data_IF_097752296973
#
_entry.id   IF_097752296973
#
_cell.length_a   1.000
_cell.length_b   1.000
_cell.length_c   1.000
_cell.angle_alpha   90.00
_cell.angle_beta   90.00
_cell.angle_gamma   90.00
#
_symmetry.space_group_name_H-M   'P 1'
#
loop_
_entity.id
_entity.type
_entity.pdbx_description
1 polymer ?
#
# COMPACT_ATOMS: atom_id res chain seq x y z
N UNK A 1 -45.03 -56.91 17.43
CA UNK A 1 -43.74 -56.35 17.09
C UNK A 1 -44.04 -56.68 15.69
N UNK A 2 -43.74 -55.52 15.33
CA UNK A 2 -43.01 -55.45 13.66
C UNK A 2 -42.95 -54.20 13.35
N UNK A 3 -42.03 -53.69 13.01
CA UNK A 3 -42.00 -52.15 12.38
C UNK A 3 -41.74 -52.12 10.99
N UNK A 4 -41.98 -50.38 10.92
CA UNK A 4 -42.55 -50.09 9.39
C UNK A 4 -41.19 -50.26 8.28
N UNK A 5 -41.27 -50.75 7.33
CA UNK A 5 -40.73 -50.65 5.76
C UNK A 5 -40.35 -49.08 5.13
N UNK A 6 -38.75 -48.86 4.98
CA UNK A 6 -38.47 -48.12 3.96
C UNK A 6 -38.56 -48.31 2.75
N UNK A 7 -38.41 -47.28 1.61
CA UNK A 7 -38.24 -47.69 0.66
C UNK A 7 -36.74 -47.36 0.11
N UNK A 8 -35.54 -47.65 -0.01
CA UNK A 8 -35.08 -48.49 -0.94
C UNK A 8 -35.47 -47.43 -2.39
N UNK A 9 -33.75 -46.57 -2.67
CA UNK A 9 -33.78 -46.13 -3.47
C UNK A 9 -33.40 -46.82 -4.64
N UNK A 10 -33.39 -46.18 -5.85
CA UNK A 10 -32.92 -47.07 -7.71
C UNK A 10 -33.30 -45.54 -8.58
N UNK A 11 -32.31 -46.07 -9.18
CA UNK A 11 -31.24 -44.61 -10.07
C UNK A 11 -32.07 -44.22 -11.52
N UNK A 12 -32.06 -43.02 -11.79
CA UNK A 12 -32.47 -42.85 -13.23
C UNK A 12 -31.67 -41.89 -13.82
N UNK A 13 -31.00 -41.31 -15.04
CA UNK A 13 -30.45 -40.83 -15.55
C UNK A 13 -30.09 -39.32 -16.03
N UNK A 14 -28.92 -38.66 -16.21
CA UNK A 14 -29.17 -37.53 -17.11
C UNK A 14 -30.18 -37.21 -18.38
N UNK A 15 -30.47 -35.93 -17.87
CA UNK A 15 -30.26 -34.95 -19.19
C UNK A 15 -30.71 -33.48 -18.50
N UNK A 16 -29.86 -32.48 -18.63
CA UNK A 16 -30.51 -31.04 -19.70
C UNK A 16 -30.39 -29.83 -18.47
N UNK A 17 -29.38 -29.18 -19.10
CA UNK A 17 -28.95 -27.93 -18.97
C UNK A 17 -29.22 -27.08 -17.04
N UNK A 18 -27.65 -26.67 -16.75
CA UNK A 18 -27.45 -25.65 -15.96
C UNK A 18 -28.13 -24.41 -16.48
N UNK A 19 -29.84 -24.26 -15.66
CA UNK A 19 -29.72 -22.61 -15.79
C UNK A 19 -28.73 -21.80 -15.36
N UNK A 20 -29.08 -20.36 -15.25
CA UNK A 20 -28.59 -19.05 -14.68
C UNK A 20 -27.27 -19.02 -14.49
N UNK A 21 -26.27 -18.75 -15.48
CA UNK A 21 -25.16 -17.76 -16.08
C UNK A 21 -25.91 -16.24 -15.09
N UNK A 22 -26.01 -16.09 -14.39
CA UNK A 22 -26.29 -14.55 -13.97
C UNK A 22 -25.25 -13.47 -14.78
N UNK A 23 -26.10 -12.51 -15.51
CA UNK A 23 -25.01 -11.50 -16.61
C UNK A 23 -24.57 -10.19 -14.95
N UNK A 24 -23.39 -10.32 -15.18
CA UNK A 24 -23.19 -8.84 -14.47
C UNK A 24 -22.38 -9.27 -12.86
N UNK A 25 -21.81 -10.51 -12.57
CA UNK A 25 -20.77 -10.80 -11.63
C UNK A 25 -19.07 -10.81 -12.03
N UNK A 26 -18.76 -9.82 -11.50
CA UNK A 26 -17.00 -9.96 -11.69
C UNK A 26 -16.93 -11.07 -10.45
N UNK A 27 -16.22 -12.24 -11.67
CA UNK A 27 -15.51 -13.43 -10.54
C UNK A 27 -14.30 -13.10 -9.77
N UNK A 28 -14.61 -13.31 -8.88
CA UNK A 28 -13.44 -13.09 -8.10
C UNK A 28 -12.47 -13.87 -8.27
N UNK A 29 -12.65 -15.26 -9.10
CA UNK A 29 -11.67 -16.05 -9.21
C UNK A 29 -11.11 -16.66 -10.44
N UNK A 30 -11.21 -15.17 -11.19
CA UNK A 30 -10.83 -15.08 -12.59
C UNK A 30 -9.35 -16.06 -13.11
N UNK A 31 -8.27 -15.49 -11.87
CA UNK A 31 -7.36 -16.42 -12.21
C UNK A 31 -7.04 -17.84 -12.06
N UNK A 32 -7.92 -18.66 -10.92
CA UNK A 32 -8.46 -20.07 -10.78
C UNK A 32 -9.00 -20.13 -12.00
N UNK A 33 -9.85 -19.46 -12.28
CA UNK A 33 -11.18 -19.87 -13.09
C UNK A 33 -10.03 -20.34 -14.97
N UNK A 34 -9.35 -18.93 -14.87
CA UNK A 34 -8.53 -19.45 -16.68
C UNK A 34 -7.24 -20.67 -16.26
N UNK A 35 -7.03 -20.67 -14.98
CA UNK A 35 -5.98 -21.57 -15.11
C UNK A 35 -6.68 -23.37 -15.20
N UNK A 36 -7.40 -23.30 -14.52
CA UNK A 36 -8.74 -23.94 -14.29
C UNK A 36 -8.99 -24.79 -16.06
N UNK A 37 -9.91 -23.73 -16.75
CA UNK A 37 -9.98 -24.04 -18.21
C UNK A 37 -8.61 -24.27 -19.18
N UNK A 38 -7.40 -23.57 -19.08
CA UNK A 38 -6.01 -24.20 -19.25
C UNK A 38 -6.14 -25.73 -19.22
N UNK A 39 -5.72 -25.96 -17.84
CA UNK A 39 -5.62 -27.52 -17.08
C UNK A 39 -6.41 -28.22 -18.18
N UNK A 40 -8.27 -27.51 -18.24
CA UNK A 40 -9.32 -28.55 -18.74
C UNK A 40 -8.28 -29.00 -20.39
N UNK A 41 -7.79 -27.99 -20.87
CA UNK A 41 -7.35 -27.80 -22.54
C UNK A 41 -6.54 -28.91 -22.60
N UNK A 42 -5.73 -28.50 -21.76
CA UNK A 42 -4.46 -29.58 -21.76
C UNK A 42 -5.01 -31.26 -21.11
N UNK A 43 -5.94 -31.47 -20.21
CA UNK A 43 -6.39 -32.72 -20.11
C UNK A 43 -6.89 -33.35 -21.09
N UNK A 44 -7.88 -32.62 -22.18
CA UNK A 44 -8.04 -32.64 -23.35
C UNK A 44 -7.52 -33.34 -24.35
N UNK A 45 -6.04 -32.63 -24.19
CA UNK A 45 -5.19 -33.04 -25.31
C UNK A 45 -4.58 -33.94 -25.25
N UNK A 46 -4.11 -33.94 -24.00
CA UNK A 46 -3.34 -35.41 -23.26
C UNK A 46 -3.98 -36.95 -23.39
N UNK A 47 -5.71 -36.50 -23.75
CA UNK A 47 -6.54 -37.58 -23.82
C UNK A 47 -6.57 -37.88 -25.08
N UNK A 48 -6.24 -36.93 -26.52
CA UNK A 48 -6.32 -37.02 -27.43
C UNK A 48 -5.00 -37.29 -28.12
N UNK A 49 -3.88 -37.38 -27.57
CA UNK A 49 -2.27 -37.68 -28.18
C UNK A 49 -1.88 -38.61 -27.34
N UNK A 50 -2.07 -39.20 -26.24
CA UNK A 50 -1.37 -39.93 -25.31
C UNK A 50 -0.01 -39.25 -24.50
N UNK A 51 0.12 -38.47 -24.83
CA UNK A 51 1.62 -37.93 -24.32
C UNK A 51 1.77 -36.10 -24.93
N UNK A 52 2.20 -35.52 -23.81
CA UNK A 52 2.04 -33.71 -24.12
C UNK A 52 3.53 -33.59 -24.19
N UNK A 53 4.40 -32.73 -25.62
CA UNK A 53 5.78 -32.64 -25.27
C UNK A 53 5.64 -31.08 -24.88
N UNK A 54 7.08 -30.70 -24.62
CA UNK A 54 7.31 -29.44 -24.41
C UNK A 54 6.65 -28.49 -25.29
N UNK A 55 6.87 -28.57 -26.89
CA UNK A 55 6.36 -27.94 -28.01
C UNK A 55 4.92 -27.91 -28.09
N UNK A 56 4.39 -28.98 -27.81
CA UNK A 56 2.42 -28.76 -27.84
C UNK A 56 2.01 -27.66 -26.76
N UNK A 57 2.75 -28.03 -25.34
CA UNK A 57 2.77 -27.32 -24.78
C UNK A 57 2.71 -25.87 -24.69
N UNK A 58 3.43 -25.56 -25.21
CA UNK A 58 3.87 -24.25 -25.65
C UNK A 58 2.23 -24.02 -26.85
N UNK A 59 2.56 -24.47 -27.70
CA UNK A 59 1.82 -24.14 -28.73
C UNK A 59 0.03 -24.26 -28.53
N UNK A 60 -0.56 -25.05 -27.40
CA UNK A 60 -1.49 -24.63 -26.61
C UNK A 60 -1.73 -23.58 -26.09
N UNK A 61 -0.75 -23.43 -25.21
CA UNK A 61 -0.65 -21.63 -24.27
C UNK A 61 -0.71 -20.69 -24.98
N UNK A 62 0.21 -20.55 -26.32
CA UNK A 62 -0.38 -19.49 -27.27
C UNK A 62 -1.95 -19.67 -27.88
N UNK A 63 -2.08 -20.33 -28.47
CA UNK A 63 -3.63 -20.64 -28.72
C UNK A 63 -4.77 -20.23 -27.50
N UNK A 64 -4.21 -20.60 -26.10
CA UNK A 64 -5.35 -20.40 -25.28
C UNK A 64 -5.28 -19.01 -24.94
N UNK A 65 -3.56 -18.25 -24.56
CA UNK A 65 -3.77 -17.02 -25.09
C UNK A 65 -4.48 -16.05 -25.68
N UNK A 66 -4.33 -16.01 -27.29
CA UNK A 66 -5.29 -15.90 -28.18
C UNK A 66 -6.47 -15.64 -28.31
N UNK A 67 -7.33 -16.50 -27.43
CA UNK A 67 -8.69 -16.15 -27.44
C UNK A 67 -8.89 -15.53 -26.28
N UNK A 68 -8.04 -15.45 -25.14
CA UNK A 68 -7.87 -14.50 -24.21
C UNK A 68 -8.21 -13.29 -24.14
N UNK A 69 -6.87 -13.10 -25.02
CA UNK A 69 -6.86 -11.53 -25.85
C UNK A 69 -8.53 -11.16 -26.57
N UNK A 70 -9.33 -11.99 -26.91
CA UNK A 70 -10.23 -11.89 -27.61
C UNK A 70 -11.35 -11.62 -26.73
N UNK A 71 -11.57 -11.84 -25.64
CA UNK A 71 -12.53 -11.42 -24.48
C UNK A 71 -12.25 -9.95 -24.34
N UNK A 72 -13.71 -8.88 -24.78
CA UNK A 72 -13.33 -7.54 -24.64
C UNK A 72 -12.75 -7.25 -22.97
N UNK A 73 -11.77 -6.28 -22.96
CA UNK A 73 -12.00 -5.26 -21.75
C UNK A 73 -13.00 -5.52 -20.23
N UNK A 74 -12.39 -5.53 -19.34
CA UNK A 74 -13.17 -5.91 -18.02
C UNK A 74 -14.05 -4.76 -18.14
N UNK A 75 -15.17 -5.11 -17.76
CA UNK A 75 -16.45 -3.78 -17.77
C UNK A 75 -15.99 -3.13 -17.00
N UNK A 76 -16.23 -1.39 -16.86
CA UNK A 76 -15.84 -0.68 -15.59
C UNK A 76 -16.14 -1.51 -14.17
N UNK A 77 -17.04 -2.11 -13.87
CA UNK A 77 -17.13 -2.49 -12.96
C UNK A 77 -16.75 -3.75 -12.14
N UNK A 78 -15.99 -4.60 -13.00
CA UNK A 78 -14.38 -5.03 -13.14
C UNK A 78 -13.26 -4.30 -12.13
N UNK A 79 -12.81 -3.23 -13.01
CA UNK A 79 -12.07 -2.72 -12.83
C UNK A 79 -11.96 -1.61 -11.31
N UNK A 80 -13.44 -1.11 -11.03
CA UNK A 80 -14.10 -0.84 -9.66
C UNK A 80 -14.25 -1.53 -8.45
N UNK A 81 -14.50 -2.82 -9.03
CA UNK A 81 -14.35 -3.94 -7.47
C UNK A 81 -12.85 -4.07 -7.52
N UNK A 82 -11.46 -4.71 -8.43
CA UNK A 82 -10.47 -4.65 -8.39
C UNK A 82 -9.96 -3.35 -8.07
N UNK A 83 -9.98 -2.24 -7.99
CA UNK A 83 -9.78 -1.30 -7.18
C UNK A 83 -10.37 -1.12 -5.75
N UNK A 84 -11.75 -1.61 -5.42
CA UNK A 84 -12.50 -1.95 -4.18
C UNK A 84 -11.36 -3.09 -3.52
N UNK A 85 -10.88 -4.17 -4.24
CA UNK A 85 -10.27 -5.07 -3.43
C UNK A 85 -8.83 -4.34 -3.32
N UNK A 86 -7.97 -4.16 -3.91
CA UNK A 86 -7.10 -2.93 -4.02
C UNK A 86 -7.06 -2.29 -2.58
N UNK A 87 -8.39 -1.73 -2.29
CA UNK A 87 -8.31 -0.72 -1.10
C UNK A 87 -9.30 -1.63 0.20
N UNK A 88 -9.23 -2.79 -0.18
CA UNK A 88 -9.64 -3.91 0.78
C UNK A 88 -8.44 -4.23 1.40
N UNK A 89 -7.53 -4.56 0.81
CA UNK A 89 -6.10 -5.36 0.74
C UNK A 89 -5.41 -3.89 1.15
N UNK A 90 -5.24 -2.60 0.76
CA UNK A 90 -4.80 -1.63 1.94
C UNK A 90 -5.77 -1.29 3.41
N UNK A 91 -7.51 -2.03 3.20
CA UNK A 91 -7.61 -2.18 4.52
C UNK A 91 -6.99 -3.39 5.78
N UNK A 92 -6.29 -4.11 5.19
CA UNK A 92 -5.42 -5.23 5.29
C UNK A 92 -4.50 -5.32 6.33
N UNK A 93 -4.05 -3.95 6.00
CA UNK A 93 -3.07 -2.81 6.85
C UNK A 93 -2.78 -1.97 7.92
N UNK A 94 -3.23 -1.89 8.81
CA UNK A 94 -4.16 -0.93 9.51
C UNK A 94 -2.98 -0.01 10.42
N UNK A 95 -1.64 -0.61 10.38
CA UNK A 95 -0.59 0.03 11.33
C UNK A 95 0.17 0.52 9.79
N UNK A 96 -0.04 0.45 8.77
CA UNK A 96 0.92 1.17 7.62
C UNK A 96 -0.06 2.54 7.37
N UNK A 97 -1.68 1.88 7.39
CA UNK A 97 -2.40 2.92 7.75
C UNK A 97 -2.19 4.64 8.40
N UNK A 98 -2.00 3.77 9.67
CA UNK A 98 -1.81 4.61 10.90
C UNK A 98 -0.65 5.74 10.64
N UNK A 99 0.55 5.13 9.43
CA UNK A 99 1.65 5.74 9.60
C UNK A 99 1.67 6.52 8.49
N UNK A 100 1.31 6.66 7.29
CA UNK A 100 0.27 7.17 5.91
C UNK A 100 -0.38 8.43 6.49
N UNK A 101 -1.15 8.17 7.30
CA UNK A 101 -2.11 9.33 8.06
C UNK A 101 -1.29 10.50 8.00
N UNK A 102 0.16 10.05 8.72
CA UNK A 102 1.10 11.70 9.16
C UNK A 102 1.23 12.29 8.17
N UNK A 103 1.67 11.77 6.77
CA UNK A 103 2.21 12.25 5.65
C UNK A 103 0.64 12.51 4.08
N UNK A 104 -0.47 12.27 4.90
CA UNK A 104 -1.58 11.74 3.59
C UNK A 104 -1.61 13.62 3.17
N UNK A 105 -1.72 14.29 3.46
CA UNK A 105 -2.28 15.79 3.25
C UNK A 105 -1.02 15.93 1.69
N UNK A 106 0.06 15.06 1.67
CA UNK A 106 1.01 15.24 0.47
C UNK A 106 0.97 14.44 -0.42
N UNK A 107 -0.44 13.69 -0.24
CA UNK A 107 -1.14 12.40 -1.39
C UNK A 107 -2.13 13.06 -1.78
N UNK A 108 -2.51 12.42 -3.73
CA UNK A 108 -3.79 13.32 -4.00
C UNK A 108 -5.18 12.47 -2.95
N UNK A 109 -6.05 13.47 -2.69
CA UNK A 109 -6.98 13.15 -2.39
C UNK A 109 -7.64 11.51 -2.33
N UNK A 110 -8.11 10.37 -1.14
CA UNK A 110 -8.92 9.66 -1.41
C UNK A 110 -10.55 9.54 0.03
N UNK A 111 -10.84 8.83 -0.43
CA UNK A 111 -11.94 8.99 0.63
C UNK A 111 -11.39 8.52 1.91
N UNK A 112 -11.58 8.72 2.84
CA UNK A 112 -11.25 8.69 4.25
C UNK A 112 -10.01 9.06 4.37
N UNK A 113 -9.27 9.72 3.90
CA UNK A 113 -7.65 10.62 4.65
C UNK A 113 -8.00 11.94 3.78
N UNK A 114 -6.76 12.69 4.44
CA UNK A 114 -6.57 14.00 4.55
C UNK A 114 -5.79 15.00 3.14
N UNK A 115 -5.70 13.82 1.93
CA UNK A 115 -5.05 14.39 0.52
C UNK A 115 -5.91 15.39 0.13
N UNK A 116 -5.03 15.95 -0.86
CA UNK A 116 -5.11 17.46 -1.59
C UNK A 116 -5.72 16.87 -3.17
N UNK A 117 -6.66 17.62 -3.29
CA UNK A 117 -7.70 17.66 -4.63
C UNK A 117 -6.27 17.68 -6.04
N UNK A 118 -5.35 18.32 -5.66
CA UNK A 118 -4.50 19.08 -7.10
C UNK A 118 -3.16 19.24 -6.29
N UNK A 119 -1.98 18.96 -7.24
CA UNK A 119 -0.70 19.47 -7.04
C UNK A 119 -0.15 18.70 -5.80
N UNK A 120 -0.47 17.40 -5.54
CA UNK A 120 -0.19 16.61 -4.65
C UNK A 120 1.23 16.82 -4.54
N UNK A 121 2.30 16.55 -3.81
CA UNK A 121 3.89 16.72 -4.07
C UNK A 121 4.28 15.15 -3.89
N UNK A 122 3.36 14.30 -3.46
CA UNK A 122 3.70 12.79 -4.07
C UNK A 122 2.94 12.12 -4.41
N UNK A 123 3.43 10.87 -5.45
CA UNK A 123 2.23 9.64 -5.54
C UNK A 123 2.04 8.40 -4.39
N UNK A 124 0.81 8.33 -4.90
CA UNK A 124 -0.10 7.18 -4.03
C UNK A 124 1.00 5.69 -4.72
N UNK A 125 1.58 5.58 -5.47
CA UNK A 125 2.44 5.12 -6.25
C UNK A 125 3.84 4.47 -5.28
N UNK A 126 4.12 5.24 -4.58
CA UNK A 126 5.29 5.48 -3.18
C UNK A 126 5.24 4.86 -2.31
N UNK A 127 3.95 4.16 -1.81
CA UNK A 127 3.39 3.82 -0.53
C UNK A 127 3.70 2.20 -0.59
N UNK A 128 3.69 1.60 -1.71
CA UNK A 128 4.37 0.05 -1.55
C UNK A 128 5.73 -0.14 -0.90
N UNK A 129 6.63 1.06 -1.47
CA UNK A 129 7.99 1.54 -1.44
C UNK A 129 8.10 2.11 -0.18
N UNK A 130 7.56 2.75 0.55
CA UNK A 130 7.43 3.20 1.63
C UNK A 130 7.22 2.21 2.81
N UNK A 131 6.35 1.31 2.45
CA UNK A 131 5.49 0.57 3.60
C UNK A 131 7.01 -0.41 3.50
N UNK A 132 7.58 -1.17 2.48
CA UNK A 132 8.72 -1.23 2.20
C UNK A 132 10.24 -1.24 3.21
N UNK A 133 9.97 0.20 2.82
CA UNK A 133 11.50 1.01 3.56
C UNK A 133 11.49 0.83 5.16
N UNK A 134 9.80 0.76 5.51
CA UNK A 134 9.42 0.70 6.91
C UNK A 134 9.85 -0.42 7.41
N UNK A 135 9.53 -1.31 6.89
CA UNK A 135 9.19 -2.90 7.28
C UNK A 135 11.32 -3.23 7.33
N UNK A 136 11.69 -2.82 6.74
CA UNK A 136 13.27 -2.99 6.48
C UNK A 136 14.11 -2.34 8.10
N UNK A 137 13.38 -1.38 8.05
CA UNK A 137 13.68 0.30 8.86
C UNK A 137 13.38 -0.54 11.00
N UNK A 138 12.01 -0.80 10.80
CA UNK A 138 11.52 -2.02 12.09
C UNK A 138 11.60 -3.38 11.97
N UNK A 139 12.13 -4.01 11.72
CA UNK A 139 12.23 -5.88 11.12
C UNK A 139 10.34 -6.07 11.01
N UNK A 140 10.63 -6.97 10.27
CA UNK A 140 9.32 -7.67 9.65
C UNK A 140 8.79 -8.33 11.33
N UNK A 141 9.18 -8.69 12.66
CA UNK A 141 8.60 -9.48 13.43
C UNK A 141 8.11 -8.24 14.23
N UNK A 142 8.64 -7.16 14.29
CA UNK A 142 8.05 -6.02 14.96
C UNK A 142 7.05 -5.26 14.35
N UNK A 143 7.26 -4.87 12.80
CA UNK A 143 6.32 -4.87 11.46
C UNK A 143 4.74 -5.43 12.06
N UNK A 144 5.18 -6.84 12.03
CA UNK A 144 3.59 -8.06 12.65
C UNK A 144 3.34 -7.53 14.02
N UNK A 145 3.78 -7.61 15.00
CA UNK A 145 3.41 -7.28 15.79
C UNK A 145 3.00 -6.12 15.90
N UNK A 146 3.30 -5.01 15.87
CA UNK A 146 2.62 -3.59 15.78
C UNK A 146 1.29 -3.91 14.52
N UNK A 147 1.49 -4.39 13.56
CA UNK A 147 -0.03 -4.81 12.83
C UNK A 147 -0.87 -5.55 13.38
N UNK A 148 -0.57 -6.46 14.33
CA UNK A 148 -1.69 -7.26 15.36
C UNK A 148 -2.06 -6.05 16.37
N UNK A 149 -1.34 -5.69 17.02
CA UNK A 149 -1.74 -4.92 17.86
C UNK A 149 -2.75 -3.64 17.43
N UNK A 150 -2.48 -2.73 16.44
CA UNK A 150 -3.41 -2.11 15.77
C UNK A 150 -4.89 -3.27 15.06
N UNK A 151 -4.95 -4.25 14.56
CA UNK A 151 -5.77 -4.77 14.80
C UNK A 151 -6.72 -5.02 15.45
N UNK A 152 -6.19 -5.08 16.92
CA UNK A 152 -6.55 -5.25 18.21
C UNK A 152 -7.48 -3.89 18.14
N UNK A 153 -7.19 -3.05 18.29
CA UNK A 153 -7.29 -1.37 18.37
C UNK A 153 -8.40 -1.19 17.37
N UNK A 154 -8.69 -1.82 16.60
CA UNK A 154 -9.79 -1.75 15.47
C UNK A 154 -10.73 -2.72 15.61
N UNK A 155 -10.67 -3.88 16.39
CA UNK A 155 -11.58 -4.54 17.21
C UNK A 155 -12.46 -4.42 18.04
N UNK A 156 -11.85 -3.14 18.96
CA UNK A 156 -12.15 -2.50 20.07
C UNK A 156 -12.99 -1.64 19.60
N UNK A 157 -12.43 -0.42 18.51
CA UNK A 157 -13.15 0.12 18.15
C UNK A 157 -14.75 0.24 17.19
N UNK A 158 -14.39 -0.88 16.58
CA UNK A 158 -15.94 -1.63 16.05
C UNK A 158 -16.78 -2.31 17.21
N UNK A 159 -16.37 -2.77 18.12
CA UNK A 159 -17.10 -3.37 19.31
C UNK A 159 -18.13 -1.80 19.75
N UNK A 160 -17.03 -1.14 20.14
CA UNK A 160 -17.54 0.32 20.56
C UNK A 160 -18.67 1.12 19.35
N UNK A 161 -18.09 1.28 18.38
CA UNK A 161 -18.98 2.20 17.49
C UNK A 161 -19.40 0.83 16.41
N UNK A 162 -20.81 0.35 16.33
CA UNK A 162 -21.30 -0.60 14.94
C UNK A 162 -21.13 0.68 13.83
N UNK A 163 -20.46 0.09 12.69
CA UNK A 163 -20.62 1.13 11.21
C UNK A 163 -19.11 1.02 10.70
N UNK A 164 -19.24 2.05 9.59
CA UNK A 164 -17.87 2.00 8.59
C UNK A 164 -16.74 2.47 10.00
N UNK A 165 -15.60 2.01 9.47
CA UNK A 165 -14.42 2.89 10.27
C UNK A 165 -14.28 4.39 10.29
N UNK A 166 -13.86 4.87 11.15
CA UNK A 166 -13.56 6.55 10.77
C UNK A 166 -11.87 6.26 11.52
N UNK A 167 -10.90 6.63 10.69
CA UNK A 167 -9.64 6.56 10.85
C UNK A 167 -9.46 7.69 11.44
N UNK A 168 -10.24 8.97 11.38
CA UNK A 168 -9.92 9.92 12.35
C UNK A 168 -9.67 10.03 13.91
N UNK A 169 -11.23 9.38 14.24
CA UNK A 169 -11.12 8.50 15.62
C UNK A 169 -10.31 7.68 15.72
N UNK A 170 -9.96 6.21 15.14
CA UNK A 170 -8.84 5.95 15.37
C UNK A 170 -7.39 6.27 15.82
N UNK A 171 -7.05 6.81 14.79
CA UNK A 171 -5.57 7.72 14.95
C UNK A 171 -5.39 8.56 16.23
N UNK A 172 -7.00 9.17 16.74
CA UNK A 172 -6.90 9.96 17.47
C UNK A 172 -6.60 9.42 19.02
N UNK A 173 -6.68 7.67 18.98
CA UNK A 173 -6.58 7.15 20.22
C UNK A 173 -5.28 7.53 20.78
N UNK A 174 -5.00 7.16 22.10
CA UNK A 174 -3.57 7.11 22.56
C UNK A 174 -2.38 5.97 22.49
N UNK A 175 -3.24 5.21 22.21
CA UNK A 175 -2.79 3.54 21.93
C UNK A 175 -2.32 3.67 20.21
N UNK A 176 -3.19 4.26 19.95
CA UNK A 176 -2.98 4.48 17.82
C UNK A 176 -1.42 5.80 18.03
N UNK A 177 -1.27 6.54 18.62
CA UNK A 177 -0.66 7.63 18.65
C UNK A 177 0.78 7.13 19.47
N UNK A 178 0.52 5.71 20.01
CA UNK A 178 1.67 5.32 20.67
C UNK A 178 2.72 4.33 20.06
N UNK A 179 1.95 3.47 19.44
CA UNK A 179 2.53 2.72 18.46
C UNK A 179 3.08 3.26 17.10
N UNK A 180 2.76 4.33 16.53
CA UNK A 180 3.16 5.00 15.30
C UNK A 180 4.56 5.85 16.16
N UNK A 181 4.20 6.48 17.05
CA UNK A 181 5.53 7.04 18.24
C UNK A 181 6.69 6.30 18.41
N UNK A 182 6.52 4.55 18.50
CA UNK A 182 7.52 3.57 18.77
C UNK A 182 7.94 3.37 17.40
N UNK A 183 6.99 2.97 16.39
CA UNK A 183 7.72 3.01 15.39
C UNK A 183 8.85 4.14 14.85
N UNK A 184 8.49 5.18 15.14
CA UNK A 184 9.19 6.73 14.16
C UNK A 184 10.65 6.45 15.59
N UNK A 185 9.98 6.63 16.77
CA UNK A 185 11.28 6.90 17.35
C UNK A 185 12.50 5.72 17.36
N UNK A 186 11.98 4.52 17.08
CA UNK A 186 12.13 2.76 16.27
C UNK A 186 13.41 3.60 14.90
N UNK A 187 12.72 4.24 14.16
CA UNK A 187 13.23 4.63 13.06
C UNK A 187 14.68 6.06 13.14
N UNK A 188 14.18 6.32 14.13
CA UNK A 188 14.97 7.67 14.25
C UNK A 188 16.69 7.11 14.29
N UNK A 189 16.93 6.12 14.72
CA UNK A 189 18.58 5.95 14.23
C UNK A 189 19.01 5.66 13.22
N UNK A 190 18.39 5.05 12.24
CA UNK A 190 18.67 5.53 10.87
C UNK A 190 19.28 6.44 9.98
N UNK A 191 18.32 7.35 10.58
CA UNK A 191 18.87 8.78 9.77
C UNK A 191 19.67 9.51 10.95
N UNK A 192 20.59 8.78 11.06
CA UNK A 192 21.70 9.58 11.88
C UNK A 192 22.86 10.20 11.23
N UNK A 193 23.05 9.91 9.57
CA UNK A 193 23.52 9.84 8.66
C UNK A 193 21.80 10.63 7.39
N UNK A 194 21.24 12.13 7.42
CA UNK A 194 20.22 11.82 7.02
C UNK A 194 20.04 11.94 5.65
N UNK A 195 21.35 12.60 5.36
CA UNK A 195 21.55 12.40 3.53
C UNK A 195 21.60 11.13 2.68
N UNK A 196 22.72 10.41 3.19
CA UNK A 196 22.80 9.02 2.84
C UNK A 196 22.15 8.09 3.12
N UNK A 197 20.77 8.41 4.44
CA UNK A 197 19.69 8.05 4.56
C UNK A 197 18.24 8.04 3.51
N UNK A 198 18.31 9.11 3.26
CA UNK A 198 17.61 9.88 1.94
C UNK A 198 17.78 9.49 0.88
N UNK A 199 18.87 9.08 0.54
CA UNK A 199 18.85 8.66 -1.06
C UNK A 199 18.84 7.16 -0.62
N UNK A 200 19.11 6.09 0.09
CA UNK A 200 18.59 5.26 0.34
C UNK A 200 17.18 4.89 0.12
N UNK A 201 16.32 5.80 0.78
CA UNK A 201 15.26 6.29 0.76
C UNK A 201 14.21 5.89 -0.49
N UNK A 202 14.85 7.25 -1.47
CA UNK A 202 14.73 7.32 -2.59
C UNK A 202 14.57 5.98 -3.62
N UNK A 203 15.92 5.42 -3.34
CA UNK A 203 16.53 4.15 -4.08
C UNK A 203 15.24 3.01 -4.41
N UNK A 204 14.84 2.84 -2.64
CA UNK A 204 14.00 1.96 -1.99
C UNK A 204 12.88 2.05 -2.76
N UNK A 205 12.10 3.40 -2.85
CA UNK A 205 10.82 3.95 -2.82
C UNK A 205 10.64 3.59 -4.88
N UNK A 206 11.82 4.32 -5.40
CA UNK A 206 11.39 3.78 -6.81
C UNK A 206 11.53 2.64 -7.21
N UNK A 207 12.66 1.51 -6.43
CA UNK A 207 12.43 0.11 -6.98
C UNK A 207 11.10 -0.72 -6.88
N UNK A 208 10.44 -0.21 -6.03
CA UNK A 208 8.85 -0.19 -5.67
C UNK A 208 7.66 0.49 -5.85
N UNK A 209 7.82 1.33 -6.55
CA UNK A 209 6.84 1.75 -7.38
C UNK A 209 5.90 1.04 -8.13
N UNK A 210 4.56 1.33 -7.44
CA UNK A 210 3.22 0.48 -8.11
C UNK A 210 2.85 1.24 -9.31
N UNK A 211 2.07 0.40 -9.74
CA UNK A 211 1.66 0.64 -11.54
C UNK A 211 1.20 1.91 -11.84
N UNK A 212 1.04 2.63 -12.69
CA UNK A 212 0.89 3.83 -13.23
C UNK A 212 -0.95 4.23 -12.32
N UNK A 213 -1.09 5.41 -12.39
CA UNK A 213 -2.24 5.76 -11.38
C UNK A 213 -2.83 7.03 -12.27
N UNK A 214 -3.97 6.71 -12.71
CA UNK A 214 -5.18 8.24 -13.16
C UNK A 214 -4.64 9.49 -12.95
N UNK A 215 -4.33 9.77 -11.23
CA UNK A 215 -3.78 10.45 -10.95
C UNK A 215 -2.45 10.98 -11.44
N UNK A 216 -1.78 10.21 -11.93
CA UNK A 216 -0.14 10.78 -12.34
C UNK A 216 -0.29 11.76 -13.46
N UNK A 217 -1.48 11.45 -14.40
CA UNK A 217 -1.92 12.28 -15.48
C UNK A 217 -1.02 11.85 -16.52
N UNK A 218 -0.22 10.61 -16.86
CA UNK A 218 0.24 10.12 -17.82
C UNK A 218 2.33 10.64 -17.10
N UNK A 219 2.55 11.50 -16.48
CA UNK A 219 3.93 11.70 -16.25
C UNK A 219 4.29 10.52 -15.49
N UNK A 220 5.80 10.22 -15.40
CA UNK A 220 6.87 9.37 -14.98
C UNK A 220 7.16 10.00 -13.85
N UNK A 221 6.37 9.48 -12.69
CA UNK A 221 6.80 9.90 -11.24
C UNK A 221 7.54 8.95 -10.82
N UNK A 222 8.60 10.35 -9.90
CA UNK A 222 9.59 9.61 -9.30
C UNK A 222 9.70 9.83 -7.77
N UNK A 223 10.28 9.53 -6.67
CA UNK A 223 11.03 10.36 -5.48
C UNK A 223 12.30 10.70 -6.16
N UNK A 224 12.33 11.93 -5.24
CA UNK A 224 13.35 13.02 -5.28
C UNK A 224 13.78 13.05 -3.92
N UNK A 225 15.21 13.65 -3.35
CA UNK A 225 15.43 13.73 -2.54
C UNK A 225 14.56 14.97 -1.69
N UNK A 226 14.02 15.98 -2.39
CA UNK A 226 12.81 16.93 -1.63
C UNK A 226 11.98 16.01 -1.36
N UNK A 227 11.37 15.49 -1.83
CA UNK A 227 9.77 14.74 -2.07
C UNK A 227 10.16 13.87 -0.52
N UNK A 228 11.29 13.47 -0.62
CA UNK A 228 11.52 12.50 0.44
C UNK A 228 11.48 13.08 1.68
N UNK A 229 12.68 14.26 1.68
CA UNK A 229 12.41 15.32 2.91
C UNK A 229 11.50 15.76 3.17
N UNK A 230 10.59 16.29 2.37
CA UNK A 230 9.29 16.81 3.17
C UNK A 230 8.17 15.67 3.18
N UNK A 231 8.22 14.30 2.76
CA UNK A 231 7.37 13.25 3.64
C UNK A 231 8.19 12.99 4.83
N UNK A 232 9.23 12.68 5.53
CA UNK A 232 9.71 12.79 6.70
C UNK A 232 9.81 13.74 7.41
N UNK A 233 9.66 15.11 7.03
CA UNK A 233 9.45 16.46 7.88
C UNK A 233 7.77 16.02 8.36
N UNK A 234 6.63 15.62 7.11
CA UNK A 234 5.47 15.44 7.57
C UNK A 234 5.33 13.78 8.72
N UNK A 235 6.14 13.05 8.08
CA UNK A 235 5.78 11.88 9.19
C UNK A 235 6.40 11.98 10.79
N UNK A 236 7.39 12.79 10.60
CA UNK A 236 7.68 13.10 12.40
C UNK A 236 6.86 14.44 12.74
N UNK A 237 6.33 15.31 12.59
CA UNK A 237 5.79 16.73 12.80
C UNK A 237 5.24 16.44 14.19
N UNK A 238 4.32 15.75 14.29
CA UNK A 238 3.44 16.16 15.94
C UNK A 238 4.93 14.87 17.04
N UNK A 239 5.55 14.19 16.44
CA UNK A 239 6.71 13.88 17.68
C UNK A 239 7.77 14.88 17.65
N UNK A 240 8.37 15.81 16.87
CA UNK A 240 8.96 16.78 17.00
C UNK A 240 8.50 18.15 17.71
N UNK A 241 6.98 18.19 17.74
CA UNK A 241 6.24 19.02 18.18
C UNK A 241 5.95 18.58 19.95
N UNK A 242 5.55 17.26 20.29
CA UNK A 242 5.96 16.70 21.75
C UNK A 242 7.45 16.76 21.92
N UNK A 243 8.40 16.73 21.29
CA UNK A 243 9.50 17.23 21.43
C UNK A 243 9.84 18.12 22.13
N UNK A 244 9.15 19.03 21.78
CA UNK A 244 9.46 20.64 21.86
C UNK A 244 8.82 20.82 23.18
N UNK A 245 7.82 19.91 23.70
CA UNK A 245 6.53 20.64 24.24
C UNK A 245 6.96 20.08 25.84
N UNK A 246 7.12 19.08 25.86
CA UNK A 246 7.16 17.69 26.36
C UNK A 246 8.50 16.96 26.50
N UNK A 247 9.75 17.37 26.98
CA UNK A 247 10.85 16.43 26.30
C UNK A 247 11.24 15.68 27.37
N UNK A 248 10.80 16.25 28.65
CA UNK A 248 11.13 15.14 30.12
C UNK A 248 10.39 14.22 29.85
N UNK A 249 8.91 14.38 29.54
CA UNK A 249 7.52 13.44 29.48
C UNK A 249 8.28 12.07 28.56
N UNK A 250 8.35 12.65 27.68
CA UNK A 250 8.83 11.86 26.28
C UNK A 250 9.95 10.75 26.14
N UNK A 251 11.28 11.20 26.91
CA UNK A 251 12.38 10.69 27.96
C UNK A 251 11.99 10.04 28.44
N UNK A 252 11.45 10.18 29.42
CA UNK A 252 10.81 9.28 30.45
C UNK A 252 9.48 7.99 30.11
N UNK A 253 9.42 8.15 29.01
CA UNK A 253 8.35 6.90 27.95
C UNK A 253 9.40 6.43 27.29
N UNK A 254 10.77 7.05 26.52
CA UNK A 254 10.95 6.02 25.25
C UNK A 254 12.22 6.36 25.75
N UNK A 255 12.84 6.74 27.13
CA UNK A 255 14.79 6.42 27.47
C UNK A 255 15.29 7.56 26.79
N UNK A 256 16.58 8.03 27.40
CA UNK A 256 17.65 8.82 26.83
C UNK A 256 18.36 8.43 25.58
N UNK A 257 18.31 6.98 25.18
CA UNK A 257 19.24 6.96 23.61
C UNK A 257 18.41 6.80 23.12
N UNK A 258 16.93 6.85 22.73
CA UNK A 258 16.19 7.06 21.79
C UNK A 258 16.14 8.52 21.81
N UNK A 259 15.52 9.37 22.83
CA UNK A 259 15.39 10.74 22.50
C UNK A 259 16.97 11.04 22.12
N UNK A 260 18.10 10.79 22.10
CA UNK A 260 19.20 11.22 22.00
C UNK A 260 19.35 11.36 20.07
N UNK A 261 19.15 10.23 19.55
CA UNK A 261 18.88 9.77 18.36
C UNK A 261 17.68 10.77 17.10
N UNK A 262 16.36 10.71 18.26
CA UNK A 262 15.27 11.67 17.98
C UNK A 262 15.86 13.21 17.93
N UNK A 263 16.55 13.44 18.63
CA UNK A 263 17.00 15.28 18.40
C UNK A 263 18.24 15.16 17.72
N UNK A 264 19.10 14.20 17.68
CA UNK A 264 19.79 14.31 16.16
C UNK A 264 19.21 14.78 14.60
N UNK A 265 18.25 13.94 14.43
CA UNK A 265 17.38 13.79 13.95
C UNK A 265 16.43 15.64 13.22
N UNK A 266 15.62 15.65 14.43
CA UNK A 266 15.11 16.84 14.46
C UNK A 266 16.32 18.12 14.40
N UNK A 267 17.43 17.88 14.95
CA UNK A 267 18.77 19.15 14.24
C UNK A 267 19.04 19.27 12.66
N UNK A 268 18.78 18.14 12.31
CA UNK A 268 19.05 17.48 11.17
C UNK A 268 17.53 18.54 10.24
N UNK A 269 16.68 17.83 10.25
CA UNK A 269 15.47 18.79 9.97
C UNK A 269 15.65 20.37 10.24
N UNK A 270 15.85 20.32 10.82
CA UNK A 270 16.06 22.35 11.08
C UNK A 270 16.92 22.95 10.44
N UNK A 271 18.10 22.22 9.94
CA UNK A 271 19.35 22.64 9.03
C UNK A 271 18.55 22.88 7.69
N UNK A 272 18.10 21.44 7.22
CA UNK A 272 17.01 21.37 5.95
C UNK A 272 15.82 22.36 5.43
N UNK A 273 15.16 22.76 6.52
CA UNK A 273 14.30 23.92 6.51
C UNK A 273 14.48 25.47 6.32
N UNK A 274 15.85 25.65 7.01
CA UNK A 274 16.77 26.69 7.04
C UNK A 274 17.47 26.89 5.44
N UNK A 275 17.92 25.99 5.29
CA UNK A 275 18.24 25.71 3.73
C UNK A 275 17.06 26.07 2.64
N UNK A 276 16.16 25.95 2.67
CA UNK A 276 15.60 25.33 1.75
C UNK A 276 14.81 27.14 1.87
N UNK A 277 14.49 28.09 3.40
CA UNK A 277 14.24 29.08 3.26
C UNK A 277 15.19 30.52 2.78
N UNK A 278 16.68 29.81 2.52
CA UNK A 278 17.53 30.44 1.77
C UNK A 278 17.57 29.90 0.42
N UNK A 279 17.22 29.29 0.00
CA UNK A 279 17.72 29.41 -1.20
C UNK A 279 16.14 29.77 -1.78
N UNK A 280 15.11 29.80 -1.60
CA UNK A 280 13.88 30.93 -2.12
C UNK A 280 14.24 32.04 -2.15
N UNK A 281 15.03 32.83 -1.08
CA UNK A 281 15.28 34.23 -1.01
C UNK A 281 16.61 34.31 -1.76
N UNK A 282 17.40 33.56 -1.99
CA UNK A 282 18.39 33.87 -2.96
C UNK A 282 17.70 34.92 -3.74
N UNK A 283 18.72 35.89 -4.15
CA UNK A 283 18.09 36.78 -5.57
C UNK A 283 18.83 36.47 -6.80
N UNK A 284 17.70 36.29 -7.63
CA UNK A 284 18.52 36.04 -9.16
C UNK A 284 19.49 36.85 -9.67
N UNK A 285 20.88 35.75 -9.31
CA UNK A 285 21.65 36.43 -10.30
C UNK A 285 21.87 36.91 -11.48
N UNK A 286 21.72 38.50 -11.64
CA UNK A 286 21.87 39.57 -12.38
C UNK A 286 22.88 38.48 -13.84
N UNK A 287 22.58 37.58 -14.84
CA UNK A 287 23.13 37.29 -15.69
C UNK A 287 23.61 38.62 -16.49
N UNK A 288 25.06 38.87 -16.75
CA UNK A 288 25.69 39.97 -17.69
C UNK A 288 25.26 39.51 -18.87
N UNK A 289 24.22 40.78 -19.51
CA UNK A 289 24.10 40.55 -21.07
C UNK A 289 25.42 41.18 -20.93
N UNK A 290 25.62 40.19 -22.28
CA UNK A 290 27.00 40.13 -23.20
C UNK A 290 26.35 40.69 -24.05
N UNK A 291 26.95 42.68 -24.38
CA UNK A 291 26.49 42.88 -25.71
C UNK A 291 27.48 42.21 -26.38
N UNK A 292 26.60 42.17 -27.43
CA UNK A 292 27.29 42.10 -29.02
C UNK A 292 27.89 43.33 -29.65
N UNK A 293 28.98 43.19 -29.75
CA UNK A 293 29.63 44.10 -30.78
C UNK A 293 29.75 43.46 -32.49
#
# INVERSE_FOLDING_TARGET
MTATLSPSVAPDGADGRSEAYNEGGCPLDMSRLLIMDFVATLEQEAARTGTLDAGALRAQAEVFLGHLRGLRQPADNCLRLHEQLKWEERRRHPFERLIIRRFSHLLPKRIGDDGVMQGAMLSRRAIPGIAVAITKMIGIDRYRAWETATHEILRRHKAERPGPIDWADVAARRESTQLVELALIRMAPYFGDLDKRVQWLVEVVNSHLGPPQPEDGGRVWVMDGSKARMMLLALYDDLRQRLRDGPVELEATYGSRAMGALRELDAAFARFEQQAVMAVQAPARDLPFGGLL
#
